data_IF_778186649537
#
_entry.id   IF_778186649537
#
_cell.length_a   1.000
_cell.length_b   1.000
_cell.length_c   1.000
_cell.angle_alpha   90.00
_cell.angle_beta   90.00
_cell.angle_gamma   90.00
#
_symmetry.space_group_name_H-M   'P 1'
#
loop_
_entity.id
_entity.type
_entity.pdbx_description
1 polymer ?
#
# COMPACT_ATOMS: atom_id res chain seq x y z
N UNK A 1 -36.45 -1.56 -26.32
CA UNK A 1 -35.56 -0.56 -24.80
C UNK A 1 -35.60 0.46 -25.79
N UNK A 2 -36.45 0.79 -24.17
CA UNK A 2 -36.94 2.92 -24.51
C UNK A 2 -35.70 3.27 -24.44
N UNK A 3 -35.31 4.20 -24.36
CA UNK A 3 -34.76 5.49 -24.10
C UNK A 3 -34.10 5.58 -22.44
N UNK A 4 -35.48 5.71 -21.62
CA UNK A 4 -35.98 5.89 -20.30
C UNK A 4 -34.69 4.48 -19.68
N UNK A 5 -34.97 3.57 -20.43
CA UNK A 5 -34.66 2.17 -19.85
C UNK A 5 -33.01 2.24 -19.97
N UNK A 6 -32.37 2.72 -21.11
CA UNK A 6 -31.28 2.78 -21.37
C UNK A 6 -30.33 3.84 -20.07
N UNK A 7 -31.43 4.94 -20.13
CA UNK A 7 -30.41 6.32 -19.01
C UNK A 7 -30.77 5.13 -17.75
N UNK A 8 -31.76 4.31 -16.91
CA UNK A 8 -31.81 4.11 -15.96
C UNK A 8 -30.81 2.74 -15.67
N UNK A 9 -30.41 1.94 -16.82
CA UNK A 9 -29.67 1.49 -16.35
C UNK A 9 -27.89 2.02 -16.24
N UNK A 10 -27.54 3.03 -16.71
CA UNK A 10 -26.44 4.07 -16.79
C UNK A 10 -26.52 4.45 -15.26
N UNK A 11 -27.65 5.21 -13.90
CA UNK A 11 -27.30 5.55 -12.99
C UNK A 11 -27.10 4.18 -12.16
N UNK A 12 -27.75 3.15 -12.41
CA UNK A 12 -27.02 2.38 -11.26
C UNK A 12 -25.42 2.34 -10.87
N UNK A 13 -25.14 1.95 -9.66
CA UNK A 13 -23.47 1.87 -9.47
C UNK A 13 -23.40 0.89 -9.78
N UNK A 14 -22.19 0.43 -10.31
CA UNK A 14 -21.76 -1.28 -10.79
C UNK A 14 -21.42 -1.87 -9.02
N UNK A 15 -21.72 -2.81 -9.15
CA UNK A 15 -21.77 -3.51 -7.78
C UNK A 15 -20.21 -4.07 -7.92
N UNK A 16 -19.53 -3.97 -8.36
CA UNK A 16 -18.26 -3.94 -8.64
C UNK A 16 -17.25 -3.25 -8.09
N UNK A 17 -17.51 -2.17 -8.47
CA UNK A 17 -17.27 -0.72 -8.39
C UNK A 17 -17.56 -0.53 -6.62
N UNK A 18 -18.85 -1.27 -6.09
CA UNK A 18 -19.22 -0.95 -4.79
C UNK A 18 -18.38 -1.32 -3.79
N UNK A 19 -17.73 -3.01 -4.13
CA UNK A 19 -16.67 -4.14 -3.78
C UNK A 19 -15.76 -3.47 -3.17
N UNK A 20 -15.23 -3.12 -4.62
CA UNK A 20 -13.66 -2.16 -4.98
C UNK A 20 -13.77 -1.22 -3.73
N UNK A 21 -14.42 -0.51 -3.49
CA UNK A 21 -14.63 0.92 -2.85
C UNK A 21 -14.51 0.11 -1.56
N UNK A 22 -15.30 -0.38 -1.49
CA UNK A 22 -15.16 -1.22 0.21
C UNK A 22 -14.32 -1.83 0.36
N UNK A 23 -13.70 -2.55 -0.04
CA UNK A 23 -12.26 -3.14 0.27
C UNK A 23 -11.11 -1.99 0.44
N UNK A 24 -11.03 -1.34 -0.65
CA UNK A 24 -9.97 -0.77 -0.58
C UNK A 24 -10.21 0.44 0.57
N UNK A 25 -11.16 0.49 1.18
CA UNK A 25 -11.73 1.52 2.09
C UNK A 25 -11.48 0.85 3.14
N UNK A 26 -11.36 -0.19 3.97
CA UNK A 26 -11.57 -1.14 4.90
C UNK A 26 -9.80 -0.99 4.81
N UNK A 27 -9.12 -1.52 3.89
CA UNK A 27 -7.84 -1.77 3.67
C UNK A 27 -6.90 -0.13 4.14
N UNK A 28 -6.95 0.59 3.15
CA UNK A 28 -6.60 1.78 3.67
C UNK A 28 -7.21 2.88 4.83
N UNK A 29 -8.47 2.39 5.39
CA UNK A 29 -8.79 3.23 6.81
C UNK A 29 -8.11 2.23 7.70
N UNK A 30 -7.98 1.14 7.56
CA UNK A 30 -6.63 0.19 8.75
C UNK A 30 -5.44 1.18 8.73
N UNK A 31 -4.81 1.14 7.55
CA UNK A 31 -3.25 1.53 7.47
C UNK A 31 -3.59 3.10 7.81
N UNK A 32 -4.78 3.51 7.52
CA UNK A 32 -4.20 5.30 7.66
C UNK A 32 -4.40 5.25 9.64
N UNK A 33 -5.55 4.34 10.02
CA UNK A 33 -5.62 4.54 11.76
C UNK A 33 -3.99 3.76 12.02
N UNK A 34 -3.27 2.97 11.77
CA UNK A 34 -1.97 2.35 12.09
C UNK A 34 -1.15 3.60 12.24
N UNK A 35 -0.98 4.44 10.96
CA UNK A 35 0.35 5.16 10.69
C UNK A 35 0.10 6.50 11.40
N UNK A 36 -1.04 6.64 12.20
CA UNK A 36 -1.72 8.10 12.82
C UNK A 36 -1.05 7.80 14.24
N UNK A 37 -1.66 6.52 14.45
CA UNK A 37 -1.00 6.00 15.95
C UNK A 37 0.73 5.58 15.94
N UNK A 38 1.35 5.62 15.13
CA UNK A 38 2.96 5.41 15.10
C UNK A 38 3.20 7.07 14.72
N UNK A 39 2.33 7.91 14.18
CA UNK A 39 2.99 9.85 14.54
C UNK A 39 2.81 10.03 15.71
N UNK A 40 1.65 9.90 16.25
CA UNK A 40 1.46 10.21 17.78
C UNK A 40 1.98 9.56 18.74
N UNK A 41 2.44 8.44 18.64
CA UNK A 41 3.35 6.91 19.59
C UNK A 41 4.84 7.64 19.46
N UNK A 42 5.30 6.81 20.29
CA UNK A 42 6.68 7.09 20.60
C UNK A 42 7.24 6.08 19.85
N UNK A 43 8.51 6.47 19.64
CA UNK A 43 9.57 5.52 18.37
C UNK A 43 9.97 4.35 18.89
N UNK A 44 9.95 2.89 18.23
CA UNK A 44 10.92 2.17 18.99
C UNK A 44 11.81 2.08 20.25
N UNK A 45 11.63 1.59 20.71
CA UNK A 45 12.32 1.19 21.69
C UNK A 45 13.74 0.48 21.52
N UNK A 46 14.74 0.34 22.71
CA UNK A 46 15.97 -0.78 22.23
C UNK A 46 15.36 -2.15 22.08
N UNK A 47 14.16 -1.90 23.22
CA UNK A 47 13.27 -3.80 23.35
C UNK A 47 12.92 -4.03 22.14
N UNK A 48 12.15 -3.07 21.04
CA UNK A 48 11.92 -3.71 20.41
C UNK A 48 12.78 -3.74 18.95
N UNK A 49 13.88 -2.92 18.98
CA UNK A 49 14.90 -3.00 17.98
C UNK A 49 15.07 -4.67 18.12
N UNK A 50 15.48 -4.76 19.62
CA UNK A 50 16.16 -6.13 19.80
C UNK A 50 15.71 -7.18 19.16
N UNK A 51 14.36 -7.25 19.31
CA UNK A 51 12.97 -7.98 19.37
C UNK A 51 13.17 -8.20 17.78
N UNK A 52 13.05 -7.04 16.94
CA UNK A 52 12.94 -7.47 15.03
C UNK A 52 14.53 -7.88 14.96
N UNK A 53 15.32 -8.08 15.24
CA UNK A 53 16.54 -8.16 15.20
C UNK A 53 16.86 -9.58 15.28
N UNK A 54 16.33 -10.01 16.54
CA UNK A 54 16.29 -11.64 16.84
C UNK A 54 15.27 -12.15 15.30
N UNK A 55 14.21 -11.50 15.42
CA UNK A 55 13.31 -12.71 14.65
C UNK A 55 14.11 -12.63 13.06
N UNK A 56 14.39 -11.75 12.76
CA UNK A 56 15.86 -11.68 11.35
C UNK A 56 16.71 -12.72 11.67
N UNK A 57 16.89 -13.21 12.69
CA UNK A 57 17.98 -13.62 13.05
C UNK A 57 17.59 -15.58 12.84
N UNK A 58 16.33 -15.31 13.57
CA UNK A 58 15.47 -17.15 13.14
C UNK A 58 15.39 -17.26 12.12
N UNK A 59 14.85 -16.24 11.09
CA UNK A 59 14.12 -16.38 9.92
C UNK A 59 15.52 -16.87 9.12
N UNK A 60 16.60 -16.17 9.25
CA UNK A 60 17.78 -16.78 8.70
C UNK A 60 18.26 -18.20 9.07
N UNK A 61 17.95 -19.01 10.41
CA UNK A 61 18.52 -19.95 10.40
C UNK A 61 17.76 -21.00 10.10
N UNK A 62 16.31 -20.42 10.01
CA UNK A 62 14.79 -21.44 9.49
C UNK A 62 15.44 -21.49 7.91
N UNK A 63 16.03 -20.32 7.33
CA UNK A 63 16.13 -20.70 5.65
C UNK A 63 17.60 -21.60 5.52
N UNK A 64 18.40 -21.49 6.70
CA UNK A 64 19.67 -22.71 6.21
C UNK A 64 19.03 -23.82 6.50
N UNK A 65 18.30 -23.84 7.68
CA UNK A 65 17.76 -25.31 7.71
C UNK A 65 16.82 -25.95 6.98
N UNK A 66 16.54 -25.02 6.14
CA UNK A 66 15.88 -25.61 4.81
C UNK A 66 16.51 -25.74 3.73
N UNK A 67 17.88 -25.45 3.43
CA UNK A 67 18.42 -25.45 2.37
C UNK A 67 18.35 -23.99 1.22
N UNK A 68 17.83 -23.27 1.90
CA UNK A 68 17.35 -21.91 1.23
C UNK A 68 18.37 -20.71 1.47
N UNK A 69 19.39 -20.86 1.87
CA UNK A 69 20.96 -20.16 1.92
C UNK A 69 21.00 -18.55 0.74
N UNK A 70 20.52 -19.44 -0.22
CA UNK A 70 20.29 -18.55 -1.59
C UNK A 70 19.70 -17.15 -1.59
N UNK A 71 18.50 -17.37 -0.08
CA UNK A 71 17.49 -16.39 0.03
C UNK A 71 17.89 -16.00 1.48
N UNK A 72 18.65 -15.72 1.90
CA UNK A 72 19.32 -15.37 3.03
C UNK A 72 19.58 -13.62 3.10
N UNK A 73 20.18 -12.95 1.42
CA UNK A 73 20.33 -11.94 1.25
C UNK A 73 19.19 -11.39 1.29
N UNK A 74 17.55 -12.16 0.78
CA UNK A 74 16.98 -11.15 1.25
C UNK A 74 16.24 -10.39 2.83
N UNK A 75 16.52 -11.41 3.85
CA UNK A 75 16.31 -11.33 5.01
C UNK A 75 16.97 -10.10 5.38
N UNK A 76 18.20 -10.11 4.93
CA UNK A 76 19.26 -9.15 5.31
C UNK A 76 18.71 -7.62 4.52
N UNK A 77 18.28 -7.93 3.33
CA UNK A 77 17.79 -6.54 3.21
C UNK A 77 16.48 -6.23 3.65
N UNK A 78 15.32 -6.99 4.12
CA UNK A 78 14.59 -6.50 4.93
C UNK A 78 15.01 -6.07 6.10
N UNK A 79 15.93 -6.53 6.67
CA UNK A 79 16.59 -5.98 8.12
C UNK A 79 16.56 -4.65 7.72
N UNK A 80 17.79 -4.71 7.09
CA UNK A 80 18.58 -3.26 6.85
C UNK A 80 17.28 -2.06 6.52
N UNK A 81 15.94 -2.49 5.80
CA UNK A 81 14.50 -1.55 5.04
C UNK A 81 13.70 -1.40 7.00
N UNK A 82 14.14 -2.30 7.48
CA UNK A 82 13.31 -2.17 8.57
C UNK A 82 14.11 -1.37 9.86
N UNK A 83 15.38 -1.40 9.98
CA UNK A 83 16.04 -0.49 10.65
C UNK A 83 16.07 0.67 10.25
N UNK A 84 16.00 1.15 8.91
CA UNK A 84 15.95 2.25 8.29
C UNK A 84 14.95 2.87 8.53
N UNK A 85 13.54 2.34 8.66
CA UNK A 85 12.21 2.95 8.56
C UNK A 85 12.09 3.06 10.64
N UNK A 86 12.90 2.35 11.33
CA UNK A 86 12.80 2.57 12.74
C UNK A 86 14.25 3.81 13.39
N UNK A 87 15.12 4.24 12.48
CA UNK A 87 15.41 5.39 11.98
C UNK A 87 14.98 6.26 12.20
N UNK A 88 13.82 6.48 11.38
CA UNK A 88 13.46 7.55 10.84
C UNK A 88 11.82 7.40 10.74
N UNK A 89 11.43 6.75 11.79
CA UNK A 89 10.18 6.39 11.95
C UNK A 89 9.15 7.41 11.88
N UNK A 90 8.95 8.21 12.75
CA UNK A 90 8.33 9.48 12.71
C UNK A 90 7.63 10.07 11.30
N UNK A 91 9.11 10.32 10.21
CA UNK A 91 8.84 10.92 9.12
C UNK A 91 8.53 9.87 7.67
N UNK A 92 9.02 8.39 8.24
CA UNK A 92 8.10 7.46 7.23
C UNK A 92 6.88 7.32 7.65
N UNK A 93 6.43 7.02 8.92
CA UNK A 93 5.04 7.17 8.96
C UNK A 93 4.12 8.10 8.62
N UNK A 94 4.66 9.72 8.59
CA UNK A 94 4.08 11.13 8.41
C UNK A 94 3.95 10.65 6.47
N UNK A 95 4.89 10.38 5.58
CA UNK A 95 5.10 10.62 4.70
C UNK A 95 3.89 9.04 3.55
N UNK A 96 4.18 8.27 4.41
CA UNK A 96 3.15 6.95 4.45
C UNK A 96 1.43 7.31 4.82
N UNK A 97 1.00 8.19 5.88
CA UNK A 97 0.00 9.08 5.81
C UNK A 97 -0.34 9.63 5.12
N UNK A 98 0.35 10.92 4.55
CA UNK A 98 0.07 11.55 3.12
C UNK A 98 -0.26 10.58 2.34
N UNK A 99 0.07 10.09 1.76
CA UNK A 99 -0.27 8.77 0.71
C UNK A 99 -1.66 8.34 0.96
N UNK A 100 -1.75 7.80 2.42
CA UNK A 100 -2.95 7.51 2.77
C UNK A 100 -4.21 7.74 2.51
N UNK A 101 -3.67 9.15 3.12
CA UNK A 101 -4.92 9.80 2.67
C UNK A 101 -5.22 10.28 1.30
N UNK A 102 -4.44 10.73 0.53
CA UNK A 102 -4.41 10.89 -0.90
C UNK A 102 -5.45 9.49 -1.74
N UNK A 103 -4.98 8.19 -1.43
CA UNK A 103 -5.70 6.87 -1.50
C UNK A 103 -7.67 6.77 -1.20
N UNK A 104 -7.40 7.53 0.35
CA UNK A 104 -8.76 7.60 0.73
C UNK A 104 -9.82 8.54 -0.05
N UNK A 105 -9.23 9.37 -0.35
CA UNK A 105 -9.85 10.63 -0.81
C UNK A 105 -10.09 10.31 -2.42
N UNK A 106 -8.47 9.42 -3.26
CA UNK A 106 -9.25 8.97 -4.63
C UNK A 106 -10.00 7.65 -4.19
N UNK A 107 -10.39 7.32 -3.29
CA UNK A 107 -11.87 5.87 -3.34
C UNK A 107 -13.04 6.62 -3.18
N UNK A 108 -13.23 8.01 -2.12
CA UNK A 108 -14.14 8.67 -2.09
C UNK A 108 -14.64 9.27 -3.20
N UNK A 109 -13.75 10.26 -3.49
CA UNK A 109 -14.00 10.84 -5.19
C UNK A 109 -14.75 9.41 -6.24
N UNK A 110 -13.61 8.72 -6.75
CA UNK A 110 -14.52 7.91 -7.44
C UNK A 110 -15.60 6.76 -6.98
N UNK A 111 -16.33 7.08 -5.97
CA UNK A 111 -17.42 6.95 -5.56
C UNK A 111 -18.44 8.06 -6.00
N UNK A 112 -17.97 9.04 -5.80
CA UNK A 112 -19.46 10.50 -6.22
C UNK A 112 -18.51 10.29 -7.65
N UNK A 113 -18.15 9.51 -8.39
CA UNK A 113 -18.21 9.69 -10.36
C UNK A 113 -16.93 10.73 -10.22
N UNK A 114 -16.36 11.32 -9.68
CA UNK A 114 -15.22 12.37 -9.96
C UNK A 114 -13.79 11.62 -10.88
N UNK A 115 -13.49 11.91 -11.72
CA UNK A 115 -12.42 11.03 -12.57
C UNK A 115 -10.89 11.31 -11.67
N UNK A 116 -10.49 12.62 -11.15
CA UNK A 116 -9.71 13.05 -10.41
C UNK A 116 -9.42 12.05 -8.83
N UNK A 117 -10.86 11.12 -8.34
CA UNK A 117 -10.44 10.03 -8.04
C UNK A 117 -9.40 9.02 -8.72
N UNK A 118 -9.42 8.50 -9.55
CA UNK A 118 -8.55 7.54 -9.98
C UNK A 118 -6.99 7.91 -10.31
N UNK A 119 -6.84 9.51 -10.63
CA UNK A 119 -5.45 9.81 -10.57
C UNK A 119 -4.87 10.03 -9.08
N UNK A 120 -5.75 10.26 -7.95
CA UNK A 120 -5.17 10.24 -6.58
C UNK A 120 -4.62 8.61 -6.08
N UNK A 121 -5.73 7.64 -6.30
CA UNK A 121 -5.46 6.50 -6.53
C UNK A 121 -3.92 6.20 -6.70
N UNK A 122 -4.07 6.28 -8.67
CA UNK A 122 -2.62 5.74 -8.80
C UNK A 122 -1.35 6.85 -8.07
N UNK A 123 -1.49 7.70 -7.90
CA UNK A 123 -0.71 8.44 -6.91
C UNK A 123 -0.30 8.07 -5.78
N UNK A 124 -1.50 7.39 -5.12
CA UNK A 124 -1.43 6.98 -3.72
C UNK A 124 -0.94 5.14 -3.93
N UNK A 125 -0.58 4.73 -4.93
CA UNK A 125 -0.33 3.20 -5.12
C UNK A 125 1.21 3.16 -5.49
N UNK A 126 1.80 4.63 -6.66
CA UNK A 126 2.96 4.39 -6.76
C UNK A 126 3.47 5.16 -5.38
N UNK A 127 2.81 6.00 -4.55
CA UNK A 127 3.79 6.54 -3.44
C UNK A 127 4.42 5.60 -2.40
N UNK A 128 3.10 4.32 -2.08
CA UNK A 128 3.59 3.62 -1.41
C UNK A 128 4.63 2.40 -1.74
N UNK A 129 4.94 1.97 -3.17
CA UNK A 129 5.52 1.22 -3.47
C UNK A 129 7.04 1.93 -3.53
N UNK A 130 6.69 3.44 -3.28
CA UNK A 130 8.44 4.03 -3.78
C UNK A 130 8.78 4.65 -2.34
N UNK A 131 7.83 4.71 -1.55
CA UNK A 131 8.45 5.10 -0.15
C UNK A 131 9.48 4.24 0.78
N UNK A 132 9.85 3.36 0.36
CA UNK A 132 11.16 2.57 1.02
C UNK A 132 12.09 3.55 0.70
N UNK A 133 12.23 3.76 -0.82
CA UNK A 133 13.58 4.27 -1.68
C UNK A 133 13.78 5.56 -1.44
N UNK A 134 12.67 6.30 -0.29
CA UNK A 134 13.32 7.81 0.00
C UNK A 134 14.21 7.88 1.09
N UNK A 135 14.25 5.98 2.14
CA UNK A 135 15.07 5.87 2.79
C UNK A 135 16.14 5.13 2.64
N UNK A 136 16.19 4.19 2.00
CA UNK A 136 17.06 3.11 1.31
C UNK A 136 17.83 3.32 -0.21
N UNK A 137 18.58 2.74 -0.40
CA UNK A 137 19.35 2.67 -1.72
C UNK A 137 18.72 1.52 -2.68
N UNK A 138 18.43 1.56 -3.55
CA UNK A 138 18.01 0.61 -4.61
C UNK A 138 18.32 -0.72 -4.45
N UNK A 139 19.80 -0.99 -4.03
CA UNK A 139 20.54 -2.07 -3.46
C UNK A 139 20.10 -2.90 -2.48
N UNK A 140 19.74 -2.03 -1.33
CA UNK A 140 18.82 -2.55 0.05
C UNK A 140 17.70 -2.72 0.06
N UNK A 141 16.95 -2.54 -1.01
CA UNK A 141 15.18 -2.80 -1.20
C UNK A 141 15.54 -4.45 -1.69
N UNK A 142 14.33 -5.56 -1.08
CA UNK A 142 14.56 -6.54 -2.05
C UNK A 142 13.92 -6.43 -3.20
N UNK A 143 13.92 -6.41 -4.44
CA UNK A 143 13.54 -6.59 -5.53
C UNK A 143 11.80 -7.03 -5.61
N UNK A 144 12.10 -8.48 -5.43
CA UNK A 144 11.10 -9.23 -4.57
C UNK A 144 10.08 -8.47 -4.28
N UNK A 145 10.24 -7.81 -3.39
CA UNK A 145 8.89 -6.59 -2.50
C UNK A 145 8.66 -5.66 -3.14
N UNK A 146 9.39 -5.36 -4.42
CA UNK A 146 9.40 -3.99 -5.26
C UNK A 146 8.21 -4.45 -6.38
N UNK A 147 8.53 -5.61 -6.99
CA UNK A 147 7.91 -6.74 -7.55
C UNK A 147 6.55 -6.75 -7.38
N UNK A 148 6.56 -7.62 -6.35
CA UNK A 148 5.00 -7.90 -6.08
C UNK A 148 4.35 -6.76 -5.64
N UNK A 149 4.59 -5.11 -4.70
CA UNK A 149 4.49 -4.22 -4.60
C UNK A 149 3.80 -3.47 -5.94
N UNK A 150 4.22 -3.56 -7.18
CA UNK A 150 4.39 -2.84 -7.78
C UNK A 150 2.67 -3.63 -9.13
N UNK A 151 3.14 -4.97 -8.75
CA UNK A 151 1.81 -6.05 -9.08
C UNK A 151 0.91 -5.86 -8.83
N UNK A 152 1.03 -5.72 -7.16
CA UNK A 152 -0.33 -5.52 -6.04
C UNK A 152 -0.90 -4.49 -6.28
N UNK A 153 -0.24 -2.98 -6.40
CA UNK A 153 -0.73 -1.82 -7.13
C UNK A 153 -1.46 -1.82 -8.69
N UNK A 154 -0.60 -2.53 -9.26
CA UNK A 154 -1.21 -2.40 -10.98
C UNK A 154 -2.79 -2.96 -10.79
N UNK A 155 -2.78 -4.21 -10.35
CA UNK A 155 -3.63 -4.60 -10.00
C UNK A 155 -5.17 -4.24 -9.65
N UNK A 156 -4.62 -3.31 -8.66
CA UNK A 156 -6.14 -2.14 -7.95
C UNK A 156 -6.40 -1.72 -9.28
N UNK A 157 -5.26 -0.74 -9.73
CA UNK A 157 -5.69 0.12 -10.30
C UNK A 157 -6.13 -0.10 -11.70
N UNK A 158 -5.69 -1.50 -12.24
CA UNK A 158 -6.46 -2.00 -13.14
C UNK A 158 -8.48 -2.36 -12.93
N UNK A 159 -8.54 -2.56 -11.19
CA UNK A 159 -9.92 -3.19 -11.48
C UNK A 159 -10.50 -2.25 -11.65
N UNK A 160 -10.11 -0.80 -10.91
CA UNK A 160 -10.92 0.38 -10.87
C UNK A 160 -10.87 1.27 -12.74
N UNK A 161 -9.54 1.00 -13.49
CA UNK A 161 -9.86 1.51 -14.86
C UNK A 161 -11.26 0.79 -15.59
N UNK A 162 -11.53 -0.57 -15.29
CA UNK A 162 -12.51 -1.18 -15.67
C UNK A 162 -13.55 -0.33 -15.29
N UNK A 163 -14.11 0.39 -14.55
CA UNK A 163 -15.01 1.29 -14.27
C UNK A 163 -14.90 2.83 -14.66
N UNK A 164 -14.14 3.48 -15.07
CA UNK A 164 -13.97 4.67 -15.33
C UNK A 164 -14.64 5.41 -16.24
N UNK A 165 -15.68 4.27 -17.30
CA UNK A 165 -16.40 4.58 -17.82
C UNK A 165 -18.02 5.34 -17.21
N UNK A 166 -18.21 4.55 -16.20
CA UNK A 166 -19.28 4.74 -15.29
C UNK A 166 -18.60 6.11 -14.56
N UNK A 167 -17.52 6.58 -13.93
CA UNK A 167 -16.90 7.50 -13.38
C UNK A 167 -16.90 9.17 -14.17
N UNK A 168 -17.07 9.09 -15.53
CA UNK A 168 -17.24 10.07 -16.39
C UNK A 168 -18.16 10.41 -16.71
N UNK A 169 -19.54 10.50 -15.66
CA UNK A 169 -20.78 10.65 -15.76
C UNK A 169 -20.95 11.63 -14.82
#
# INVERSE_FOLDING_TARGET
MTELESKQEITKRPVFLLVLVIMSSINIGISTMGSLSAILGAKPDASMIKEAQLDFAKMRDQLEAANGADFIYIVDQMETVTMNMFAHFHTYNSIQFIFLLLGLTGVILMYQRKRLGFHFYIVYSLGLVLLPYFFNSMQQIPTILTIVGVLYGALWVFLYSRNLNWVNQ
#
